data_IF_833850519536
#
_entry.id   IF_833850519536
#
_cell.length_a   1.000
_cell.length_b   1.000
_cell.length_c   1.000
_cell.angle_alpha   90.00
_cell.angle_beta   90.00
_cell.angle_gamma   90.00
#
_symmetry.space_group_name_H-M   'P 1'
#
loop_
_entity.id
_entity.type
_entity.pdbx_description
1 polymer ?
#
# COMPACT_ATOMS: atom_id res chain seq x y z
N UNK A 1 -21.69 -4.15 0.65
CA UNK A 1 -20.25 -3.68 0.07
C UNK A 1 -20.65 -2.74 -1.12
N UNK A 2 -19.68 -1.53 -0.85
CA UNK A 2 -19.24 -0.49 -2.32
C UNK A 2 -17.85 -1.11 -2.52
N UNK A 3 -17.56 -1.32 -3.77
CA UNK A 3 -16.40 -1.10 -4.47
C UNK A 3 -15.95 0.20 -5.34
N UNK A 4 -14.76 0.40 -5.21
CA UNK A 4 -14.19 1.47 -6.37
C UNK A 4 -14.29 1.40 -7.56
N UNK A 5 -14.47 2.57 -8.25
CA UNK A 5 -14.40 2.75 -9.70
C UNK A 5 -13.06 1.95 -10.30
N UNK A 6 -13.09 1.21 -11.35
CA UNK A 6 -11.64 0.50 -11.85
C UNK A 6 -10.98 1.52 -12.16
N UNK A 7 -11.55 3.04 -12.78
CA UNK A 7 -10.74 4.40 -13.45
C UNK A 7 -9.86 4.50 -12.19
N UNK A 8 -10.28 4.79 -11.09
CA UNK A 8 -9.41 4.88 -10.09
C UNK A 8 -8.37 4.75 -9.34
N UNK A 9 -8.09 3.32 -9.47
CA UNK A 9 -7.06 2.86 -9.32
C UNK A 9 -6.18 2.82 -8.04
N UNK A 10 -7.28 2.19 -7.41
CA UNK A 10 -6.96 2.85 -6.22
C UNK A 10 -5.95 1.68 -5.54
N UNK A 11 -5.52 0.93 -5.26
CA UNK A 11 -4.20 -0.09 -5.36
C UNK A 11 -3.56 0.40 -5.80
N UNK A 12 -3.43 0.13 -7.66
CA UNK A 12 -2.11 1.17 -8.13
C UNK A 12 -1.60 2.27 -7.08
N UNK A 13 -2.52 3.32 -6.45
CA UNK A 13 -2.09 4.99 -5.75
C UNK A 13 -1.56 4.92 -4.58
N UNK A 14 -2.06 3.72 -4.22
CA UNK A 14 -1.42 3.31 -2.92
C UNK A 14 -0.21 2.75 -3.20
N UNK A 15 0.20 1.79 -3.81
CA UNK A 15 1.42 1.40 -3.96
C UNK A 15 2.52 1.94 -4.25
N UNK A 16 1.88 3.45 -5.11
CA UNK A 16 2.66 4.26 -5.51
C UNK A 16 3.39 5.38 -4.80
N UNK A 17 2.26 5.55 -3.46
CA UNK A 17 2.17 6.70 -2.19
C UNK A 17 3.44 5.76 -1.41
N UNK A 18 3.06 4.20 -1.25
CA UNK A 18 4.07 3.81 -0.45
C UNK A 18 5.48 3.48 -0.83
N UNK A 19 5.72 3.01 -2.39
CA UNK A 19 7.32 3.60 -2.75
C UNK A 19 7.50 5.07 -2.37
N UNK A 20 7.08 5.84 -2.39
CA UNK A 20 7.57 7.53 -2.09
C UNK A 20 8.09 7.47 -0.83
N UNK A 21 7.51 6.99 0.33
CA UNK A 21 7.66 6.54 1.55
C UNK A 21 9.00 5.44 1.48
N UNK A 22 9.69 5.28 0.54
CA UNK A 22 11.28 4.16 0.41
C UNK A 22 10.43 2.46 1.05
N UNK A 23 9.63 2.06 0.52
CA UNK A 23 8.85 0.59 1.07
C UNK A 23 8.38 0.48 -0.47
N UNK A 24 8.43 -0.77 -0.45
CA UNK A 24 7.92 -1.30 -2.07
C UNK A 24 6.81 -2.39 -0.98
N UNK A 25 5.65 -2.46 -2.02
CA UNK A 25 4.61 -2.93 -1.79
C UNK A 25 3.78 -2.88 -3.32
N UNK A 26 3.36 -4.46 -3.20
CA UNK A 26 3.02 -4.87 -4.97
C UNK A 26 0.97 -4.59 -4.81
N UNK A 27 0.55 -3.77 -5.70
CA UNK A 27 -0.83 -3.75 -5.77
C UNK A 27 -1.20 -4.78 -6.54
N UNK A 28 -1.76 -6.15 -5.75
CA UNK A 28 -2.40 -7.21 -6.49
C UNK A 28 -3.27 -7.28 -7.35
N UNK A 29 -3.60 -7.66 -8.05
CA UNK A 29 -4.53 -7.95 -9.64
C UNK A 29 -5.96 -7.90 -8.83
N UNK A 30 -6.77 -8.17 -9.64
CA UNK A 30 -8.01 -8.05 -9.42
C UNK A 30 -8.91 -7.83 -8.04
N UNK A 31 -8.52 -6.61 -7.58
CA UNK A 31 -8.86 -5.86 -6.65
C UNK A 31 -7.92 -4.46 -6.07
N UNK A 32 -8.49 -4.00 -5.07
CA UNK A 32 -7.61 -2.48 -4.39
C UNK A 32 -6.73 -3.50 -3.54
N UNK A 33 -5.91 -4.29 -3.81
CA UNK A 33 -5.67 -5.10 -2.64
C UNK A 33 -3.78 -4.78 -2.35
N UNK A 34 -3.13 -4.31 -1.34
CA UNK A 34 -1.59 -3.93 -1.30
C UNK A 34 -1.01 -5.52 -0.52
N UNK A 35 0.05 -6.01 -1.59
CA UNK A 35 0.56 -7.32 -1.19
C UNK A 35 1.99 -6.82 -0.04
N UNK A 36 2.10 -7.42 0.88
CA UNK A 36 3.24 -6.96 1.62
C UNK A 36 4.23 -8.39 1.86
N UNK A 37 5.27 -8.76 1.30
CA UNK A 37 5.85 -9.79 1.51
C UNK A 37 7.85 -10.28 1.50
N UNK A 38 7.81 -9.32 2.87
CA UNK A 38 9.32 -9.14 3.08
C UNK A 38 10.18 -10.53 3.29
N UNK A 39 11.50 -10.00 3.12
CA UNK A 39 12.26 -11.11 3.20
C UNK A 39 11.90 -11.96 4.93
N UNK A 40 12.44 -13.31 5.28
CA UNK A 40 12.57 -13.14 6.45
C UNK A 40 14.07 -12.91 7.29
N UNK A 41 14.47 -12.58 7.19
CA UNK A 41 15.70 -11.42 7.98
C UNK A 41 14.84 -10.37 8.52
N UNK A 42 14.05 -9.96 7.99
CA UNK A 42 13.45 -8.54 9.29
C UNK A 42 13.51 -8.09 10.05
N UNK A 43 14.37 -7.20 10.71
CA UNK A 43 13.76 -7.43 12.41
C UNK A 43 12.63 -6.45 12.77
N UNK A 44 12.95 -6.33 13.67
CA UNK A 44 11.64 -5.89 14.44
C UNK A 44 12.39 -4.15 14.86
N UNK A 45 13.07 -3.26 14.41
CA UNK A 45 13.45 -2.33 13.90
C UNK A 45 12.98 -2.01 12.55
N UNK A 46 13.61 -2.99 11.59
CA UNK A 46 12.86 -2.86 10.33
C UNK A 46 11.29 -2.77 9.91
N UNK A 47 10.64 -3.34 10.78
CA UNK A 47 8.87 -3.97 10.64
C UNK A 47 8.21 -2.74 10.73
N UNK A 48 8.57 -1.61 10.92
CA UNK A 48 8.18 -0.12 10.68
C UNK A 48 7.41 0.03 9.29
N UNK A 49 7.49 -0.78 7.99
CA UNK A 49 7.02 -0.88 6.87
C UNK A 49 5.57 -1.27 7.09
N UNK A 50 5.49 -1.71 8.00
CA UNK A 50 3.44 -1.72 8.50
C UNK A 50 2.88 -0.07 8.92
N UNK A 51 3.54 0.95 9.26
CA UNK A 51 3.65 2.27 9.48
C UNK A 51 3.58 2.77 8.63
N UNK A 52 4.06 2.86 7.62
CA UNK A 52 4.44 3.69 6.03
C UNK A 52 3.47 3.54 5.18
N UNK A 53 2.78 1.84 5.27
CA UNK A 53 1.68 1.33 4.70
C UNK A 53 0.36 2.03 5.11
N UNK A 54 -0.11 1.96 6.36
CA UNK A 54 -1.14 2.73 7.21
C UNK A 54 -0.88 4.23 6.78
N UNK A 55 0.13 4.89 6.64
CA UNK A 55 0.23 6.37 6.16
C UNK A 55 0.07 6.66 4.64
N UNK A 56 0.65 5.75 3.43
CA UNK A 56 0.33 6.03 1.89
C UNK A 56 -1.29 5.93 2.28
N UNK A 57 -2.22 4.61 2.87
CA UNK A 57 -3.58 4.05 2.35
C UNK A 57 -4.00 5.48 3.22
N UNK A 58 -3.74 6.43 3.92
CA UNK A 58 -4.68 7.69 4.63
C UNK A 58 -4.11 8.52 3.70
N UNK A 59 -3.03 8.50 3.03
CA UNK A 59 -2.58 9.77 2.30
C UNK A 59 -3.62 9.65 0.51
N UNK A 60 -3.96 8.58 0.52
CA UNK A 60 -4.81 8.56 -1.05
C UNK A 60 -6.14 8.95 -0.69
N UNK A 61 -6.59 8.02 0.61
CA UNK A 61 -8.28 8.27 1.23
C UNK A 61 -8.84 9.41 1.40
N UNK A 62 -7.35 10.24 1.35
CA UNK A 62 -7.57 12.00 1.80
C UNK A 62 -8.20 12.51 0.59
N UNK A 63 -7.61 12.32 -0.44
CA UNK A 63 -7.84 12.80 -1.66
C UNK A 63 -9.25 11.92 -2.19
N UNK A 64 -10.13 11.51 -1.60
CA UNK A 64 -11.19 10.46 -1.99
C UNK A 64 -12.51 11.69 -1.86
#
# INVERSE_FOLDING_TARGET
RVFFDASQKIGPQVATALAANGVIGRAMPQGDILGLAPPLCLTREQAGIASKTAYAGRSVFANL
#
